data_IF_177423672295
#
_entry.id   IF_177423672295
#
_cell.length_a   1.000
_cell.length_b   1.000
_cell.length_c   1.000
_cell.angle_alpha   90.00
_cell.angle_beta   90.00
_cell.angle_gamma   90.00
#
_symmetry.space_group_name_H-M   'P 1'
#
loop_
_entity.id
_entity.type
_entity.pdbx_description
1 polymer ?
#
# COMPACT_ATOMS: atom_id res chain seq x y z
N UNK A 1 5.59 10.09 13.49
CA UNK A 1 5.13 8.46 14.18
C UNK A 1 5.05 7.74 13.15
N UNK A 2 4.97 6.31 13.10
CA UNK A 2 4.91 5.23 12.45
C UNK A 2 3.57 4.47 12.15
N UNK A 3 3.52 4.30 10.84
CA UNK A 3 1.99 3.81 10.54
C UNK A 3 2.55 2.64 9.64
N UNK A 4 1.73 1.05 10.13
CA UNK A 4 1.25 0.09 9.87
C UNK A 4 0.32 -0.17 8.91
N UNK A 5 0.29 -0.05 7.46
CA UNK A 5 -0.95 -1.04 6.85
C UNK A 5 -0.88 -2.37 6.81
N UNK A 6 -1.18 -3.17 7.56
CA UNK A 6 -1.31 -5.02 6.64
C UNK A 6 -2.68 -5.24 5.80
N UNK A 7 -2.57 -5.27 4.68
CA UNK A 7 -3.89 -5.77 3.88
C UNK A 7 -3.89 -6.61 2.73
N UNK A 8 -4.40 -7.32 2.23
CA UNK A 8 -4.09 -7.72 0.86
C UNK A 8 -4.73 -6.99 -0.32
N UNK A 9 -5.40 -5.89 -0.04
CA UNK A 9 -6.32 -5.20 -1.16
C UNK A 9 -6.07 -3.41 -1.37
N UNK A 10 -5.28 -2.94 -0.57
CA UNK A 10 -5.03 -1.88 -0.84
C UNK A 10 -3.55 -1.45 -1.76
N UNK A 11 -3.16 -2.19 -2.81
CA UNK A 11 -2.55 -2.10 -3.71
C UNK A 11 -2.40 -1.79 -4.87
N UNK A 12 -4.01 -1.31 -5.25
CA UNK A 12 -4.74 -0.60 -6.21
C UNK A 12 -4.12 0.92 -6.24
N UNK A 13 -3.66 1.52 -7.08
CA UNK A 13 -3.43 3.01 -7.38
C UNK A 13 -4.02 3.76 -6.04
N UNK A 14 -5.16 4.30 -6.44
CA UNK A 14 -6.64 5.01 -5.94
C UNK A 14 -6.51 4.43 -4.80
N UNK A 15 -6.14 3.69 -3.81
CA UNK A 15 -6.04 3.68 -2.68
C UNK A 15 -4.36 3.28 -1.68
N UNK A 16 -3.73 3.22 -2.70
CA UNK A 16 -2.29 3.96 -2.27
C UNK A 16 -2.16 5.27 -1.85
N UNK A 17 -3.17 6.58 -2.79
CA UNK A 17 -3.12 7.85 -2.90
C UNK A 17 -3.53 7.89 -1.92
N UNK A 18 -4.98 7.16 -1.01
CA UNK A 18 -5.65 8.01 -0.47
C UNK A 18 -4.64 7.31 1.23
N UNK A 19 -3.61 6.42 1.14
CA UNK A 19 -2.66 6.50 2.35
C UNK A 19 -1.58 7.11 2.19
N UNK A 20 -1.40 7.47 0.93
CA UNK A 20 -0.05 8.35 0.90
C UNK A 20 0.09 9.69 1.47
N UNK A 21 -1.34 10.09 1.27
CA UNK A 21 -1.95 11.47 2.00
C UNK A 21 -1.50 11.48 3.72
N UNK A 22 -1.57 10.42 4.25
CA UNK A 22 -1.17 10.20 5.68
C UNK A 22 0.30 10.67 6.29
N UNK A 23 0.88 10.15 4.82
CA UNK A 23 2.63 10.53 5.01
C UNK A 23 2.76 12.20 4.46
N UNK A 24 2.06 13.07 4.44
CA UNK A 24 1.97 14.69 4.09
C UNK A 24 1.63 15.37 5.04
N UNK A 25 0.90 14.81 6.21
CA UNK A 25 -0.16 14.91 7.01
C UNK A 25 1.10 16.17 7.91
N UNK A 26 1.97 15.59 8.37
CA UNK A 26 3.23 16.03 9.15
C UNK A 26 4.14 15.66 8.71
N UNK A 27 5.46 16.29 9.09
CA UNK A 27 7.12 15.98 8.38
C UNK A 27 7.38 14.54 9.52
N UNK A 28 7.51 13.67 9.10
CA UNK A 28 8.37 12.38 10.25
C UNK A 28 7.26 11.62 10.49
N UNK A 29 6.33 11.71 9.54
CA UNK A 29 5.19 10.60 9.41
C UNK A 29 5.86 9.59 8.40
N UNK A 30 6.08 8.10 8.76
CA UNK A 30 6.43 7.28 8.00
C UNK A 30 4.92 6.12 7.69
N UNK A 31 4.55 5.87 6.40
CA UNK A 31 3.57 4.67 6.37
C UNK A 31 4.36 3.84 5.41
N UNK A 32 3.98 2.50 5.91
CA UNK A 32 4.30 1.26 5.67
C UNK A 32 2.85 0.32 5.03
N UNK A 33 2.74 -0.08 3.86
CA UNK A 33 2.12 -0.93 3.31
C UNK A 33 2.15 -1.99 3.57
N UNK A 34 1.97 -3.31 4.32
CA UNK A 34 2.29 -4.22 3.89
C UNK A 34 1.39 -5.32 3.49
N UNK A 35 2.06 -5.98 1.92
CA UNK A 35 0.60 -6.79 1.51
C UNK A 35 1.49 -8.26 0.51
N UNK A 36 0.71 -9.06 0.55
CA UNK A 36 1.19 -10.46 -0.17
C UNK A 36 2.14 -10.12 -1.68
N UNK A 37 2.91 -10.80 -1.40
CA UNK A 37 3.80 -11.12 -2.63
C UNK A 37 2.72 -11.33 -3.84
N UNK A 38 2.11 -12.46 -3.61
CA UNK A 38 0.58 -12.79 -4.23
C UNK A 38 -0.04 -13.35 -4.01
N UNK A 39 -1.30 -12.70 -4.88
CA UNK A 39 -2.49 -13.59 -4.20
C UNK A 39 -3.80 -13.86 -5.28
N UNK A 40 -4.94 -14.23 -5.25
CA UNK A 40 -5.79 -14.11 -5.89
C UNK A 40 -6.99 -12.74 -5.74
N UNK A 41 -7.53 -12.01 -5.65
CA UNK A 41 -8.67 -11.79 -5.05
C UNK A 41 -9.67 -11.91 -6.12
N UNK A 42 -11.09 -11.90 -5.34
CA UNK A 42 -12.49 -12.37 -5.97
C UNK A 42 -12.86 -10.90 -6.69
N UNK A 43 -14.19 -11.41 -7.23
CA UNK A 43 -14.80 -10.31 -7.76
C UNK A 43 -14.06 -9.72 -9.15
N UNK A 44 -14.12 -8.23 -9.01
CA UNK A 44 -13.80 -7.66 -10.69
C UNK A 44 -12.04 -8.03 -10.84
N UNK A 45 -11.07 -8.25 -10.37
CA UNK A 45 -10.45 -8.49 -10.08
C UNK A 45 -9.76 -9.95 -10.18
N UNK A 46 -10.82 -10.83 -11.00
CA UNK A 46 -10.33 -12.55 -10.96
C UNK A 46 -9.19 -12.97 -11.58
N UNK A 47 -7.80 -12.15 -11.28
CA UNK A 47 -6.96 -12.54 -11.73
C UNK A 47 -5.89 -12.68 -10.84
N UNK A 48 -4.85 -13.48 -10.69
CA UNK A 48 -3.29 -13.47 -10.24
C UNK A 48 -2.82 -11.94 -10.12
N UNK A 49 -2.34 -11.21 -8.75
CA UNK A 49 -1.73 -10.74 -8.69
C UNK A 49 -0.42 -10.82 -7.87
N UNK A 50 0.86 -10.43 -8.85
CA UNK A 50 1.67 -10.07 -8.39
C UNK A 50 2.51 -9.13 -7.67
N UNK A 51 2.84 -8.55 -6.97
CA UNK A 51 3.20 -7.30 -6.29
C UNK A 51 4.84 -7.13 -6.28
N UNK A 52 5.05 -5.20 -6.57
CA UNK A 52 6.67 -5.13 -6.30
C UNK A 52 6.52 -4.14 -5.48
N UNK A 53 7.42 -3.83 -4.74
CA UNK A 53 7.86 -3.28 -3.67
C UNK A 53 7.87 -1.48 -4.28
N UNK A 54 7.50 -0.71 -3.67
CA UNK A 54 7.19 1.07 -4.30
C UNK A 54 7.77 1.98 -3.19
N UNK A 55 8.47 2.46 -3.02
CA UNK A 55 9.25 3.63 -2.38
C UNK A 55 9.15 5.05 -2.60
N UNK A 56 7.66 5.65 -2.04
CA UNK A 56 7.69 7.07 -2.59
C UNK A 56 8.04 8.13 -1.25
N UNK A 57 8.93 8.46 -0.78
CA UNK A 57 9.59 9.22 0.29
C UNK A 57 9.65 8.38 1.57
N UNK A 58 8.53 9.05 2.24
CA UNK A 58 8.03 8.07 3.96
C UNK A 58 6.90 7.06 3.61
N UNK A 59 6.52 7.15 2.68
CA UNK A 59 5.46 5.99 2.02
C UNK A 59 5.60 5.10 1.78
N UNK A 60 5.87 3.68 1.61
CA UNK A 60 6.65 2.56 1.12
C UNK A 60 4.92 1.48 1.22
N UNK A 61 5.56 0.43 0.23
CA UNK A 61 4.53 -0.73 -0.15
C UNK A 61 5.28 -1.73 -0.04
N UNK A 62 5.42 -2.80 1.07
CA UNK A 62 6.19 -4.24 0.88
C UNK A 62 5.37 -5.17 0.63
#
# INVERSE_FOLDING_TARGET
MKILVVSHSYIVDLNCEKLRTLAHLESGIEVTVVVPKRWRPGGVQNKIIETSPRIDGSFRVV
#
